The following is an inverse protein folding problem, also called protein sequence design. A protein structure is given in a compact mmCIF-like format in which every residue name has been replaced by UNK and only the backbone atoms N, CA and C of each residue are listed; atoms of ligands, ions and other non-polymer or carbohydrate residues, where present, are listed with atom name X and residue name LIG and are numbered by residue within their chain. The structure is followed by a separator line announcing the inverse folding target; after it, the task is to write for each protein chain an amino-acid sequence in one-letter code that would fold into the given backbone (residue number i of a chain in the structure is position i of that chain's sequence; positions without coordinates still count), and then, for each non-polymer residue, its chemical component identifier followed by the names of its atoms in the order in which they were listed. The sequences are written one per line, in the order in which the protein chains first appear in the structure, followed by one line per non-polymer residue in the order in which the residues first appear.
data_IF_388713843616
#
_entry.id   IF_388713843616
#
_cell.length_a   1.000
_cell.length_b   1.000
_cell.length_c   1.000
_cell.angle_alpha   90.00
_cell.angle_beta   90.00
_cell.angle_gamma   90.00
#
_symmetry.space_group_name_H-M   'P 1'
#
loop_
_entity.id
_entity.type
_entity.pdbx_description
1 polymer ?
#
# COMPACT_ATOMS: atom_id res chain seq x y z
N UNK A 1 12.35 -3.32 -25.68
CA UNK A 1 13.50 -3.20 -24.36
C UNK A 1 14.42 -3.22 -24.67
N UNK A 2 15.10 -4.37 -24.27
CA UNK A 2 16.49 -4.90 -24.75
C UNK A 2 16.82 -4.85 -26.29
N UNK A 3 16.24 -5.15 -27.34
CA UNK A 3 16.59 -4.72 -28.63
C UNK A 3 16.76 -3.29 -28.62
N UNK A 4 16.46 -2.52 -27.80
CA UNK A 4 16.98 -1.03 -28.03
C UNK A 4 18.19 -0.67 -27.27
N UNK A 5 18.56 -1.15 -26.55
CA UNK A 5 19.49 -0.96 -25.15
C UNK A 5 18.97 -0.78 -24.73
N UNK A 6 17.75 -0.42 -23.55
CA UNK A 6 17.75 -0.61 -22.53
C UNK A 6 17.93 -1.50 -21.84
N UNK A 7 18.50 -1.89 -21.09
CA UNK A 7 18.18 -2.55 -19.52
C UNK A 7 17.11 -2.43 -18.50
N UNK A 8 16.64 -3.50 -18.79
CA UNK A 8 15.19 -3.71 -18.08
C UNK A 8 15.96 -4.40 -16.60
N UNK A 9 15.63 -3.21 -15.80
CA UNK A 9 15.91 -3.27 -14.19
C UNK A 9 14.98 -2.85 -13.72
N UNK A 10 14.05 -4.47 -13.34
CA UNK A 10 12.87 -4.43 -12.34
C UNK A 10 13.10 -3.73 -11.23
N UNK A 11 12.77 -1.96 -11.20
CA UNK A 11 12.86 -1.17 -10.08
C UNK A 11 11.58 -1.92 -9.02
N UNK A 12 10.95 -3.26 -8.75
CA UNK A 12 10.40 -3.78 -7.82
C UNK A 12 10.67 -2.27 -6.25
N UNK A 13 10.68 -0.84 -6.77
CA UNK A 13 11.09 0.15 -5.60
C UNK A 13 9.55 0.47 -4.89
N UNK A 14 8.80 -0.86 -5.64
CA UNK A 14 7.56 -0.75 -4.20
C UNK A 14 8.54 -1.61 -3.03
N UNK A 15 8.75 -0.51 -2.06
CA UNK A 15 9.50 -1.28 -0.70
C UNK A 15 8.29 -1.79 -0.91
N UNK A 16 7.85 -3.25 -0.46
CA UNK A 16 6.51 -3.99 -0.13
C UNK A 16 7.02 -4.09 1.50
N UNK A 17 6.87 -2.40 2.48
CA UNK A 17 5.91 -2.46 3.42
C UNK A 17 5.05 -3.45 3.91
N UNK A 18 5.55 -4.59 4.43
CA UNK A 18 4.39 -5.55 4.80
C UNK A 18 3.63 -4.89 5.65
N UNK A 19 1.99 -4.77 4.65
CA UNK A 19 1.34 -3.75 5.10
C UNK A 19 0.47 -4.77 6.13
N UNK A 20 1.34 -4.79 7.24
CA UNK A 20 0.36 -5.23 8.23
C UNK A 20 -1.08 -4.90 9.11
N UNK A 21 -2.06 -5.24 8.47
CA UNK A 21 -3.46 -4.85 8.71
C UNK A 21 -3.62 -5.58 10.06
N UNK A 22 -2.90 -6.35 10.50
CA UNK A 22 -3.17 -7.02 11.99
C UNK A 22 -1.48 -6.85 12.65
N UNK A 23 -0.71 -6.32 12.06
CA UNK A 23 0.78 -6.16 12.68
C UNK A 23 1.92 -7.01 12.43
N UNK A 24 2.65 -7.41 13.27
CA UNK A 24 3.91 -8.78 12.84
C UNK A 24 2.76 -9.96 13.47
N UNK A 25 2.78 -11.15 12.47
CA UNK A 25 1.94 -11.86 12.69
C UNK A 25 3.43 -13.22 13.00
N UNK A 26 4.18 -13.03 12.57
CA UNK A 26 5.63 -14.15 12.67
C UNK A 26 6.30 -14.16 13.74
N UNK A 27 6.47 -14.73 14.80
CA UNK A 27 7.74 -14.96 15.47
C UNK A 27 9.06 -14.90 14.83
N UNK A 28 9.08 -15.63 14.20
CA UNK A 28 10.38 -15.91 13.34
C UNK A 28 10.80 -14.37 12.58
N UNK A 29 9.95 -14.18 11.94
CA UNK A 29 10.24 -12.55 11.24
C UNK A 29 10.78 -11.46 12.53
N UNK A 30 9.63 -11.83 13.08
CA UNK A 30 10.13 -10.37 14.61
C UNK A 30 11.48 -10.68 15.15
N UNK A 31 12.16 -11.66 15.11
CA UNK A 31 13.25 -12.14 15.83
C UNK A 31 14.15 -11.69 15.11
N UNK A 32 13.65 -11.26 13.83
CA UNK A 32 14.84 -11.04 12.72
C UNK A 32 14.85 -9.44 12.72
N UNK A 33 13.43 -8.58 12.77
CA UNK A 33 13.28 -7.44 12.46
C UNK A 33 12.57 -6.57 13.38
N UNK A 34 12.49 -7.11 14.36
CA UNK A 34 11.33 -6.24 15.55
C UNK A 34 10.17 -5.98 14.89
N UNK A 35 9.39 -4.74 14.71
CA UNK A 35 8.32 -4.46 14.47
C UNK A 35 8.55 -3.74 12.93
N UNK A 36 9.85 -3.58 12.55
CA UNK A 36 10.48 -3.28 11.10
C UNK A 36 10.55 -3.87 9.86
N UNK A 37 10.67 -3.80 8.89
CA UNK A 37 10.02 -4.19 7.39
C UNK A 37 11.96 -4.75 7.51
N UNK A 38 12.06 -6.48 6.52
CA UNK A 38 13.04 -6.54 5.92
C UNK A 38 13.72 -4.99 5.31
N UNK A 39 15.02 -4.69 5.30
CA UNK A 39 15.63 -4.06 3.97
C UNK A 39 16.01 -5.19 3.18
N UNK A 40 15.30 -4.18 2.07
CA UNK A 40 15.73 -5.20 0.54
C UNK A 40 17.15 -4.55 0.16
N UNK A 41 17.92 -6.15 -0.23
CA UNK A 41 19.15 -6.20 -0.33
C UNK A 41 19.37 -4.87 -1.49
N UNK A 42 20.00 -3.73 -1.15
CA UNK A 42 20.36 -2.71 -1.98
C UNK A 42 19.09 -1.28 -2.35
N UNK A 43 18.62 -1.43 -1.11
CA UNK A 43 17.84 0.15 -0.97
C UNK A 43 18.32 0.91 0.02
N UNK A 44 18.75 2.02 0.07
CA UNK A 44 19.31 2.82 1.31
C UNK A 44 18.15 3.32 1.90
N UNK A 45 17.77 2.90 2.70
CA UNK A 45 16.25 3.57 3.21
C UNK A 45 16.83 5.38 3.17
N UNK A 46 15.53 6.02 2.25
CA UNK A 46 15.36 7.41 2.51
C UNK A 46 14.60 7.83 3.56
N UNK A 47 15.75 8.23 4.44
CA UNK A 47 15.08 8.77 6.15
C UNK A 47 14.55 9.84 5.30
N UNK A 48 13.31 9.99 5.50
CA UNK A 48 12.30 11.29 5.44
C UNK A 48 12.23 12.07 6.50
N UNK A 49 13.46 12.23 6.83
CA UNK A 49 13.73 14.11 7.40
C UNK A 49 12.78 15.03 7.07
N UNK A 50 11.16 14.79 7.40
CA UNK A 50 10.49 16.45 6.42
C UNK A 50 10.50 17.28 7.75
N UNK A 51 11.36 17.81 7.35
CA UNK A 51 11.26 19.61 8.41
C UNK A 51 10.53 20.34 7.48
N UNK A 52 9.09 20.23 8.06
CA UNK A 52 7.67 20.77 7.30
C UNK A 52 7.79 22.19 7.57
N UNK A 53 7.94 23.32 6.68
CA UNK A 53 7.46 24.64 6.61
C UNK A 53 6.38 25.23 6.65
N UNK A 54 5.63 25.90 6.97
CA UNK A 54 3.84 26.00 6.99
C UNK A 54 3.75 25.82 5.80
N UNK A 55 2.34 25.70 5.33
CA UNK A 55 1.79 25.85 3.85
C UNK A 55 1.64 27.13 3.45
N UNK A 56 1.84 27.83 2.65
CA UNK A 56 1.13 28.58 1.58
C UNK A 56 1.52 27.70 0.61
N UNK A 57 0.54 27.67 -0.50
CA UNK A 57 0.25 27.43 -1.92
C UNK A 57 0.89 26.54 -2.51
N UNK A 58 0.44 25.17 -2.82
CA UNK A 58 1.25 24.48 -3.71
C UNK A 58 0.54 24.45 -4.68
N UNK A 59 0.60 25.71 -5.75
CA UNK A 59 0.24 25.33 -7.24
C UNK A 59 1.71 25.68 -7.87
N UNK A 60 2.56 24.36 -8.42
CA UNK A 60 3.92 24.36 -9.29
C UNK A 60 4.60 22.93 -8.72
N UNK A 61 4.74 22.49 -10.04
CA UNK A 61 5.24 21.22 -10.11
C UNK A 61 7.50 22.17 -9.29
N UNK A 62 7.62 21.63 -8.68
CA UNK A 62 9.32 22.12 -8.14
C UNK A 62 9.71 20.79 -8.96
N UNK A 63 10.96 21.09 -9.52
CA UNK A 63 12.03 20.40 -10.37
C UNK A 63 12.26 19.26 -9.68
N UNK A 64 12.07 18.17 -10.11
CA UNK A 64 13.08 16.64 -10.28
C UNK A 64 13.77 16.77 -8.68
N UNK A 65 13.20 16.10 -7.89
CA UNK A 65 13.65 15.52 -6.24
C UNK A 65 14.65 14.75 -6.64
N UNK A 66 15.74 15.87 -5.71
CA UNK A 66 17.22 15.31 -5.78
C UNK A 66 17.52 14.28 -5.08
N UNK A 67 17.89 13.07 -6.07
CA UNK A 67 17.92 11.85 -5.26
C UNK A 67 17.60 10.46 -6.51
N UNK A 68 17.37 10.91 -7.62
CA UNK A 68 16.63 9.62 -8.27
C UNK A 68 17.59 9.61 -9.12
N UNK A 69 18.81 10.49 -9.82
CA UNK A 69 19.65 11.09 -10.81
C UNK A 69 19.37 10.80 -12.39
N UNK A 70 17.80 10.99 -12.48
CA UNK A 70 17.05 11.23 -13.68
C UNK A 70 16.79 12.97 -13.86
N UNK A 71 17.14 13.00 -15.27
CA UNK A 71 16.84 14.47 -15.88
C UNK A 71 15.70 14.76 -15.44
N UNK A 72 15.56 16.40 -15.64
CA UNK A 72 14.06 17.02 -16.04
C UNK A 72 13.52 16.49 -17.35
N UNK A 73 14.12 16.26 -18.16
CA UNK A 73 14.30 15.63 -19.63
C UNK A 73 13.65 14.37 -19.52
N UNK A 74 13.99 13.41 -18.95
CA UNK A 74 13.53 12.11 -18.83
C UNK A 74 12.26 12.08 -17.99
N UNK A 75 11.90 13.61 -16.77
CA UNK A 75 10.84 13.19 -16.23
C UNK A 75 9.64 13.69 -17.16
N UNK A 76 10.19 14.66 -18.56
CA UNK A 76 9.29 15.50 -19.29
C UNK A 76 8.81 14.48 -20.54
N UNK A 77 9.94 13.80 -20.97
CA UNK A 77 9.60 12.68 -22.00
C UNK A 77 8.94 11.42 -21.16
N UNK A 78 8.76 10.94 -20.02
CA UNK A 78 7.95 9.99 -19.10
C UNK A 78 6.74 10.01 -18.76
N UNK A 79 6.24 11.88 -18.37
CA UNK A 79 5.28 12.05 -18.14
C UNK A 79 4.43 12.59 -18.64
N UNK A 80 5.22 13.47 -19.83
CA UNK A 80 4.59 14.72 -21.08
C UNK A 80 5.12 16.09 -20.02
N UNK A 81 4.73 17.07 -20.61
CA UNK A 81 4.09 18.66 -20.29
C UNK A 81 2.77 18.46 -19.75
N UNK A 82 2.51 19.26 -18.35
CA UNK A 82 1.73 19.42 -17.93
C UNK A 82 0.82 20.40 -18.41
N UNK A 83 0.94 21.60 -18.81
CA UNK A 83 0.38 22.26 -19.79
C UNK A 83 -0.81 21.79 -20.97
N UNK A 84 -0.23 20.30 -21.44
CA UNK A 84 -0.47 19.55 -22.68
C UNK A 84 -1.03 18.56 -21.91
N UNK A 85 -1.73 18.18 -20.57
CA UNK A 85 -2.62 17.52 -19.76
C UNK A 85 -3.66 17.58 -20.53
N UNK A 86 -4.94 16.06 -20.25
CA UNK A 86 -5.97 16.14 -20.67
C UNK A 86 -6.67 15.46 -19.73
N UNK A 87 -7.79 15.42 -19.08
CA UNK A 87 -8.95 15.43 -18.72
C UNK A 87 -9.03 13.32 -18.77
N UNK A 88 -9.33 12.31 -17.94
CA UNK A 88 -9.53 11.34 -18.29
C UNK A 88 -10.98 10.89 -17.63
N UNK A 89 -11.37 10.43 -18.45
CA UNK A 89 -12.87 10.15 -17.60
C UNK A 89 -13.34 8.75 -17.27
N UNK A 90 -13.69 8.39 -16.44
CA UNK A 90 -14.54 6.90 -16.34
C UNK A 90 -15.54 6.97 -17.23
N UNK A 91 -15.54 6.33 -18.29
CA UNK A 91 -16.81 5.80 -19.26
C UNK A 91 -17.93 5.85 -18.63
N UNK A 92 -18.05 5.01 -17.76
CA UNK A 92 -19.25 4.63 -16.60
C UNK A 92 -19.82 5.67 -16.15
N UNK A 93 -18.93 6.23 -15.50
CA UNK A 93 -19.79 7.31 -14.32
C UNK A 93 -19.27 9.17 -15.07
N UNK A 94 -18.66 9.63 -16.03
CA UNK A 94 -18.73 10.37 -16.40
C UNK A 94 -17.40 11.39 -15.67
N UNK A 95 -16.73 11.05 -14.51
CA UNK A 95 -15.83 11.61 -13.61
C UNK A 95 -14.50 11.66 -13.71
N UNK A 96 -13.85 12.61 -14.00
CA UNK A 96 -12.68 13.01 -14.35
C UNK A 96 -11.51 12.22 -13.04
N UNK A 97 -11.01 11.24 -13.48
CA UNK A 97 -10.05 10.44 -12.37
C UNK A 97 -8.79 10.88 -12.33
N UNK A 98 -8.56 11.22 -13.26
CA UNK A 98 -6.97 11.69 -13.77
C UNK A 98 -6.60 12.76 -14.77
N UNK A 99 -5.15 13.64 -15.14
CA UNK A 99 -5.06 14.24 -15.79
C UNK A 99 -3.28 13.26 -16.70
N UNK A 100 -3.46 13.95 -17.87
CA UNK A 100 -2.25 12.84 -18.32
C UNK A 100 -1.72 13.53 -20.02
N UNK A 101 -0.67 13.62 -19.94
CA UNK A 101 -0.26 13.83 -22.17
C UNK A 101 -0.19 12.49 -22.40
N UNK A 102 -1.14 12.23 -23.44
CA UNK A 102 -1.14 11.11 -24.61
C UNK A 102 0.09 10.56 -25.08
N UNK A 103 1.00 11.79 -25.87
CA UNK A 103 2.33 11.70 -26.18
C UNK A 103 3.05 11.46 -25.47
N UNK A 104 3.00 11.40 -24.13
CA UNK A 104 4.17 11.10 -23.13
C UNK A 104 4.91 9.60 -23.29
N UNK A 105 5.51 8.99 -22.82
CA UNK A 105 6.36 7.97 -22.82
C UNK A 105 4.96 6.76 -21.81
N UNK A 106 4.73 7.69 -20.78
CA UNK A 106 3.31 7.07 -20.06
C UNK A 106 2.24 6.83 -20.23
N UNK A 107 1.78 8.01 -21.21
CA UNK A 107 0.50 8.06 -21.74
C UNK A 107 0.65 7.07 -22.59
N UNK A 108 1.09 6.89 -23.65
CA UNK A 108 1.69 6.05 -24.42
C UNK A 108 1.41 4.55 -23.86
N UNK A 109 1.92 4.42 -23.35
CA UNK A 109 2.04 2.97 -22.56
C UNK A 109 0.85 2.67 -21.93
N UNK A 110 0.26 3.49 -20.97
CA UNK A 110 -0.96 3.22 -20.25
C UNK A 110 -2.09 2.82 -21.64
N UNK A 111 -2.17 3.88 -22.25
CA UNK A 111 -2.98 3.94 -23.88
C UNK A 111 -3.15 2.58 -24.54
N UNK A 112 -1.83 2.21 -24.68
CA UNK A 112 -1.85 0.89 -25.28
C UNK A 112 -1.98 -0.10 -24.40
N UNK A 113 -1.71 -0.20 -23.08
CA UNK A 113 -1.23 -1.37 -21.89
C UNK A 113 -3.31 -1.88 -21.34
N UNK A 114 -3.25 -0.63 -20.99
CA UNK A 114 -4.56 -0.71 -20.28
C UNK A 114 -5.64 0.34 -21.00
N UNK A 115 -6.46 0.15 -22.07
CA UNK A 115 -7.43 0.50 -22.57
C UNK A 115 -8.96 1.58 -22.03
N UNK A 116 -9.04 0.38 -20.71
CA UNK A 116 -9.83 0.54 -19.91
C UNK A 116 -9.21 1.64 -18.17
N UNK A 117 -8.36 2.18 -18.55
CA UNK A 117 -7.45 2.41 -17.42
C UNK A 117 -8.64 3.80 -16.26
N UNK A 118 -9.08 5.12 -16.82
CA UNK A 118 -10.01 5.66 -16.21
C UNK A 118 -11.13 4.77 -15.67
N UNK A 119 -12.05 3.82 -16.11
CA UNK A 119 -12.49 3.03 -15.15
C UNK A 119 -11.93 2.29 -13.87
N UNK A 120 -10.75 1.31 -14.72
CA UNK A 120 -10.06 0.67 -13.23
C UNK A 120 -9.35 2.01 -11.94
N UNK A 121 -9.19 3.23 -11.88
CA UNK A 121 -8.98 4.41 -11.25
C UNK A 121 -10.27 4.51 -10.52
N UNK A 122 -11.17 4.28 -11.30
CA UNK A 122 -12.68 4.52 -10.64
C UNK A 122 -12.89 3.24 -9.31
N UNK A 123 -13.00 1.88 -9.94
CA UNK A 123 -13.03 0.97 -9.36
C UNK A 123 -11.93 0.58 -8.16
N UNK A 124 -10.96 0.92 -8.72
CA UNK A 124 -9.81 1.01 -7.64
C UNK A 124 -9.98 1.44 -6.38
N UNK A 125 -10.21 2.76 -6.48
CA UNK A 125 -10.71 3.80 -5.51
C UNK A 125 -12.27 3.20 -4.65
N UNK A 126 -12.97 2.83 -5.35
CA UNK A 126 -13.75 1.89 -4.40
C UNK A 126 -13.46 0.76 -4.21
N UNK A 127 -12.17 0.25 -4.04
CA UNK A 127 -12.04 -1.23 -3.70
C UNK A 127 -11.18 -0.45 -2.53
N UNK A 128 -10.36 0.59 -2.60
CA UNK A 128 -9.93 0.97 -1.38
C UNK A 128 -10.75 1.52 -0.14
N UNK A 129 -11.65 2.00 -0.49
CA UNK A 129 -12.89 2.22 0.20
C UNK A 129 -13.80 1.25 0.86
N UNK A 130 -14.14 0.20 0.48
CA UNK A 130 -14.52 -0.88 0.86
C UNK A 130 -13.67 -1.79 1.97
N UNK A 131 -12.21 -1.59 1.38
CA UNK A 131 -10.85 -2.61 2.46
C UNK A 131 -10.83 -1.25 3.50
N UNK A 132 -11.12 -0.09 3.69
CA UNK A 132 -10.90 0.80 4.68
C UNK A 132 -11.83 0.74 5.61
N UNK A 133 -13.41 0.45 4.80
CA UNK A 133 -14.54 1.12 5.92
C UNK A 133 -14.15 -0.42 6.38
N UNK A 134 -13.69 -1.48 5.84
CA UNK A 134 -14.22 -3.23 6.79
C UNK A 134 -13.23 -3.21 7.36
N UNK A 135 -12.17 -2.62 7.27
CA UNK A 135 -11.14 -2.87 8.57
C UNK A 135 -11.26 -1.66 9.67
N UNK A 136 -11.69 -0.59 9.72
CA UNK A 136 -12.20 0.40 10.51
C UNK A 136 -13.53 -0.52 11.06
N UNK A 137 -14.29 -1.09 10.21
CA UNK A 137 -15.30 -1.85 11.57
C UNK A 137 -14.96 -3.23 11.72
N UNK A 138 -14.16 -3.96 11.35
CA UNK A 138 -13.34 -5.12 11.75
C UNK A 138 -13.00 -4.93 13.23
N UNK A 139 -11.98 -3.69 13.23
CA UNK A 139 -11.32 -2.98 14.84
C UNK A 139 -12.10 -2.55 15.57
N UNK A 140 -13.52 -2.09 15.51
CA UNK A 140 -14.14 -1.50 16.19
C UNK A 140 -15.47 -3.12 16.70
N UNK A 141 -14.98 -3.74 15.78
CA UNK A 141 -16.17 -5.05 16.45
C UNK A 141 -15.69 -5.87 17.97
N UNK A 142 -16.60 -6.12 18.56
CA UNK A 142 -16.69 -6.51 19.74
C UNK A 142 -15.69 -7.90 20.11
N UNK A 143 -15.87 -8.58 18.60
CA UNK A 143 -14.86 -9.87 19.08
C UNK A 143 -13.38 -9.88 18.58
N UNK A 144 -13.04 -8.42 17.73
CA UNK A 144 -11.55 -8.08 17.50
C UNK A 144 -11.81 -7.43 19.21
N UNK A 145 -12.68 -6.05 19.45
CA UNK A 145 -11.85 -6.21 21.04
C UNK A 145 -11.59 -6.95 21.87
N UNK A 146 -12.48 -8.04 22.17
CA UNK A 146 -12.31 -9.16 22.81
C UNK A 146 -11.04 -9.82 22.79
N UNK A 147 -10.45 -9.95 21.30
CA UNK A 147 -9.46 -10.74 21.49
C UNK A 147 -8.04 -9.46 21.40
N UNK A 148 -8.27 -8.33 21.60
CA UNK A 148 -7.53 -7.57 22.38
C UNK A 148 -6.68 -7.26 23.72
N UNK A 149 -8.54 -7.50 24.56
CA UNK A 149 -8.24 -8.04 26.08
C UNK A 149 -7.35 -9.30 25.92
N UNK A 150 -7.54 -9.99 25.37
CA UNK A 150 -7.13 -11.48 25.55
C UNK A 150 -5.31 -11.87 25.03
N UNK A 151 -5.43 -11.12 24.35
CA UNK A 151 -3.90 -10.65 23.97
C UNK A 151 -2.91 -9.82 25.08
N UNK A 152 -3.75 -8.58 25.27
CA UNK A 152 -3.15 -7.76 26.17
C UNK A 152 -2.88 -8.43 27.61
N UNK A 153 -3.34 -9.57 28.17
CA UNK A 153 -3.57 -10.55 28.95
C UNK A 153 -2.33 -11.33 29.22
N UNK A 154 -2.20 -11.56 27.71
CA UNK A 154 -1.07 -12.38 26.95
C UNK A 154 0.38 -11.47 27.50
N UNK A 155 0.30 -10.84 26.70
CA UNK A 155 1.28 -9.87 26.75
C UNK A 155 2.12 -9.52 28.46
N UNK A 156 1.20 -9.16 28.96
CA UNK A 156 1.13 -8.66 30.27
C UNK A 156 2.37 -9.96 31.40
N UNK A 157 1.55 -11.13 30.86
CA UNK A 157 2.07 -12.36 31.23
C UNK A 157 3.57 -12.79 31.14
N UNK A 158 3.92 -12.35 29.95
CA UNK A 158 5.39 -11.84 29.46
C UNK A 158 6.18 -10.75 30.26
N UNK A 159 5.41 -9.71 30.54
CA UNK A 159 6.19 -8.54 30.89
C UNK A 159 5.95 -7.15 29.90
N UNK A 160 5.28 -7.48 28.79
CA UNK A 160 4.70 -6.30 28.51
C UNK A 160 3.40 -5.76 28.65
N UNK A 161 2.93 -4.35 28.60
CA UNK A 161 1.84 -4.02 28.80
C UNK A 161 1.52 -3.10 27.87
N UNK A 162 0.75 -3.94 27.24
CA UNK A 162 -0.36 -2.95 25.73
C UNK A 162 -1.89 -3.71 25.73
N UNK A 163 -2.07 -1.97 25.87
CA UNK A 163 -3.61 -2.54 26.04
C UNK A 163 -4.32 -2.89 23.84
N UNK A 164 -3.48 -2.99 23.06
CA UNK A 164 -3.74 -3.39 21.84
C UNK A 164 -2.45 -3.30 21.32
N UNK A 165 -2.18 -4.61 20.05
CA UNK A 165 -1.52 -4.35 19.32
C UNK A 165 -0.53 -3.00 18.87
N UNK A 166 -1.62 -2.09 18.54
CA UNK A 166 -0.95 -1.12 17.91
C UNK A 166 -0.20 -0.12 18.79
N UNK A 167 -0.63 -0.20 19.72
CA UNK A 167 0.58 0.61 20.96
C UNK A 167 2.17 -0.01 21.17
N UNK A 168 2.15 -1.33 20.98
CA UNK A 168 2.96 -2.04 20.61
C UNK A 168 3.89 -2.19 19.90
N UNK A 169 3.53 -1.90 18.40
CA UNK A 169 4.00 -1.63 17.24
C UNK A 169 4.35 0.35 17.31
N UNK A 170 3.85 1.15 17.33
CA UNK A 170 3.56 2.17 17.14
C UNK A 170 4.25 3.07 18.51
N UNK A 171 4.88 2.37 19.29
CA UNK A 171 5.77 2.34 19.82
C UNK A 171 7.30 3.25 19.67
N UNK A 172 7.78 4.48 20.27
CA UNK A 172 9.22 4.88 20.17
C UNK A 172 10.24 3.56 20.53
N UNK A 173 10.60 3.28 18.95
CA UNK A 173 11.67 2.13 18.93
C UNK A 173 13.33 2.71 18.52
N UNK A 174 14.34 2.79 19.87
CA UNK A 174 15.30 3.76 19.39
C UNK A 174 16.35 3.76 18.14
N UNK A 175 17.26 3.51 17.69
CA UNK A 175 17.88 3.66 16.68
C UNK A 175 17.51 3.00 15.28
N UNK A 176 17.75 3.31 14.45
CA UNK A 176 17.74 2.85 12.96
C UNK A 176 17.63 1.48 12.48
N UNK A 177 18.23 0.38 13.68
CA UNK A 177 18.13 -1.09 13.40
C UNK A 177 17.20 -1.54 14.73
N UNK A 178 16.28 -2.56 14.41
CA UNK A 178 15.66 -3.22 15.96
C UNK A 178 16.74 -3.55 17.31
N UNK A 179 15.83 -2.65 17.82
CA UNK A 179 16.57 -3.29 19.06
C UNK A 179 16.54 -4.44 20.00
N UNK A 180 17.27 -4.73 21.22
CA UNK A 180 16.83 -5.84 21.77
C UNK A 180 15.35 -6.36 22.11
N UNK A 181 14.69 -4.76 22.90
CA UNK A 181 13.71 -4.76 23.76
C UNK A 181 12.85 -4.72 22.44
N UNK A 182 12.81 -3.92 21.00
CA UNK A 182 12.12 -4.28 20.44
C UNK A 182 11.68 -5.62 19.92
N UNK A 183 12.59 -6.43 19.45
CA UNK A 183 12.81 -7.58 19.44
C UNK A 183 11.71 -8.95 20.14
N UNK A 184 12.41 -8.37 21.56
CA UNK A 184 11.89 -9.48 22.11
C UNK A 184 9.57 -8.62 22.46
N UNK A 185 9.53 -7.66 22.50
CA UNK A 185 8.00 -7.33 22.00
C UNK A 185 7.56 -8.08 21.01
N UNK A 186 8.25 -7.77 19.85
CA UNK A 186 7.64 -7.95 18.45
C UNK A 186 7.33 -9.65 18.35
N UNK A 187 8.55 -10.44 18.75
CA UNK A 187 8.07 -11.94 19.01
C UNK A 187 7.27 -11.81 20.09
N UNK A 188 6.84 -11.52 21.34
CA UNK A 188 5.99 -11.22 22.45
C UNK A 188 4.66 -11.46 21.69
N UNK A 189 4.56 -10.61 21.02
CA UNK A 189 3.30 -10.09 20.12
C UNK A 189 2.89 -10.78 19.13
N UNK A 190 3.87 -11.17 18.40
CA UNK A 190 3.46 -12.27 17.07
C UNK A 190 3.01 -13.98 17.88
N UNK A 191 3.67 -14.26 18.97
CA UNK A 191 3.42 -15.16 19.66
C UNK A 191 1.67 -15.37 20.62
N UNK A 192 1.51 -14.11 21.30
CA UNK A 192 0.22 -13.85 22.24
C UNK A 192 -0.60 -13.66 20.94
N UNK A 193 -0.67 -12.93 19.37
CA UNK A 193 -1.93 -13.22 18.43
C UNK A 193 -1.63 -14.43 18.64
N UNK A 194 -0.70 -15.49 18.01
CA UNK A 194 -1.28 -17.07 17.83
C UNK A 194 -2.13 -17.47 18.92
N UNK A 195 -1.18 -17.54 19.96
CA UNK A 195 -1.88 -18.42 21.04
C UNK A 195 -3.49 -17.98 21.32
N UNK A 196 -3.82 -16.65 21.20
CA UNK A 196 -5.24 -16.39 21.65
C UNK A 196 -6.01 -16.18 20.31
N UNK A 197 -5.21 -16.23 19.18
CA UNK A 197 -6.12 -16.40 18.09
C UNK A 197 -6.90 -15.13 17.14
N UNK A 198 -6.26 -14.45 17.93
CA UNK A 198 -6.42 -12.39 17.16
C UNK A 198 -6.21 -13.02 15.33
N UNK A 199 -5.58 -13.22 15.31
CA UNK A 199 -5.24 -12.78 13.85
C UNK A 199 -6.66 -13.51 13.13
N UNK A 200 -6.81 -14.91 13.48
CA UNK A 200 -8.42 -15.34 13.64
C UNK A 200 -8.86 -14.76 13.26
N UNK A 201 -9.36 -14.15 14.40
CA UNK A 201 -10.98 -13.30 14.88
C UNK A 201 -10.92 -12.01 13.85
N UNK A 202 -9.45 -11.24 13.94
CA UNK A 202 -9.46 -10.01 13.26
C UNK A 202 -9.48 -10.03 11.68
N UNK A 203 -9.04 -11.34 10.94
CA UNK A 203 -9.24 -11.69 9.56
C UNK A 203 -10.56 -11.95 9.56
N UNK A 204 -11.01 -12.95 10.24
CA UNK A 204 -12.28 -13.32 9.92
C UNK A 204 -13.74 -12.06 10.42
N UNK A 205 -13.26 -10.85 10.75
CA UNK A 205 -14.12 -9.71 11.44
C UNK A 205 -13.94 -9.03 9.91
N UNK A 206 -12.87 -8.86 9.71
CA UNK A 206 -12.58 -8.22 8.16
C UNK A 206 -13.12 -8.58 7.06
N UNK A 207 -13.16 -10.09 7.02
CA UNK A 207 -13.51 -10.50 5.60
C UNK A 207 -15.06 -10.34 5.70
N UNK A 208 -15.83 -10.67 6.61
CA UNK A 208 -16.88 -10.76 6.96
C UNK A 208 -17.17 -9.27 6.30
N UNK A 209 -16.49 -8.59 7.17
CA UNK A 209 -17.46 -6.65 6.43
C UNK A 209 -16.92 -6.34 5.38
N UNK A 210 -15.77 -6.98 4.63
CA UNK A 210 -15.35 -6.92 3.59
C UNK A 210 -16.51 -7.65 2.53
N UNK A 211 -16.99 -8.73 2.80
CA UNK A 211 -18.44 -8.95 2.23
C UNK A 211 -19.55 -8.65 1.87
N UNK A 212 -20.01 -7.70 3.62
CA UNK A 212 -21.17 -6.80 3.86
C UNK A 212 -20.96 -5.96 2.71
N UNK A 213 -19.93 -4.66 2.25
CA UNK A 213 -19.58 -3.87 1.56
C UNK A 213 -19.21 -3.86 0.07
N UNK A 214 -19.02 -5.34 -0.36
CA UNK A 214 -19.33 -5.75 -1.61
C UNK A 214 -20.86 -5.79 -2.26
N UNK A 215 -21.76 -6.19 -0.98
CA UNK A 215 -23.28 -6.37 -1.76
C UNK A 215 -23.54 -5.05 -1.81
N UNK A 216 -23.12 -4.07 -1.80
CA UNK A 216 -23.30 -2.79 -1.83
C UNK A 216 -23.00 -2.12 -3.17
N UNK A 217 -22.38 -3.45 -3.69
CA UNK A 217 -21.53 -2.70 -4.85
C UNK A 217 -21.30 -4.14 -6.17
N UNK A 218 -23.01 -4.21 -6.63
CA UNK A 218 -23.03 -5.29 -7.17
C UNK A 218 -22.60 -5.42 -8.52
N UNK A 219 -22.04 -6.34 -8.96
CA UNK A 219 -21.20 -6.57 -10.17
C UNK A 219 -19.57 -6.21 -10.33
N UNK A 220 -19.23 -5.21 -8.93
CA UNK A 220 -17.88 -5.13 -8.98
C UNK A 220 -16.68 -5.77 -9.18
N UNK A 221 -17.28 -7.29 -8.70
CA UNK A 221 -16.02 -8.31 -8.96
C UNK A 221 -16.14 -8.85 -10.48
N UNK A 222 -17.01 -8.67 -10.98
CA UNK A 222 -17.29 -8.65 -12.75
C UNK A 222 -16.68 -7.48 -13.63
N UNK A 223 -16.80 -6.40 -13.46
CA UNK A 223 -16.34 -5.21 -14.22
C UNK A 223 -14.90 -5.19 -13.73
N UNK A 224 -14.19 -5.25 -12.64
CA UNK A 224 -12.81 -5.75 -12.20
C UNK A 224 -12.19 -6.79 -13.18
N UNK A 225 -12.81 -7.91 -13.24
CA UNK A 225 -12.09 -8.89 -13.72
C UNK A 225 -12.12 -8.36 -15.55
N UNK A 226 -13.31 -7.96 -15.87
CA UNK A 226 -13.18 -7.55 -17.26
C UNK A 226 -12.32 -6.44 -17.38
N UNK A 227 -12.14 -5.60 -16.80
CA UNK A 227 -10.89 -4.68 -16.88
C UNK A 227 -9.63 -5.55 -17.14
N UNK A 228 -9.04 -6.23 -16.03
CA UNK A 228 -8.05 -7.46 -15.96
C UNK A 228 -7.66 -7.94 -17.23
N UNK A 229 -8.79 -8.68 -17.64
CA UNK A 229 -9.02 -9.21 -18.88
C UNK A 229 -8.53 -8.43 -20.16
N UNK A 230 -9.03 -7.48 -20.35
CA UNK A 230 -8.55 -6.46 -21.36
C UNK A 230 -7.33 -5.81 -21.43
N UNK A 231 -6.69 -6.02 -20.56
CA UNK A 231 -5.15 -5.53 -20.19
C UNK A 231 -4.31 -6.41 -20.64
N UNK A 232 -4.85 -7.76 -20.14
CA UNK A 232 -4.10 -8.80 -20.04
C UNK A 232 -4.10 -8.73 -22.12
N UNK A 233 -5.10 -9.00 -22.30
CA UNK A 233 -5.49 -9.62 -23.85
C UNK A 233 -4.58 -8.23 -24.59
N UNK A 234 -4.55 -7.00 -24.24
CA UNK A 234 -4.06 -5.74 -24.70
C UNK A 234 -1.95 -6.26 -24.63
N UNK A 235 -1.77 -6.49 -23.23
CA UNK A 235 -0.23 -6.14 -23.26
C UNK A 235 0.22 -8.38 -23.76
N UNK A 236 -0.75 -8.75 -24.50
CA UNK A 236 -0.51 -9.83 -25.36
C UNK A 236 -0.23 -9.98 -26.99
N UNK A 237 -0.65 -8.39 -27.26
CA UNK A 237 -0.86 -7.56 -28.51
C UNK A 237 0.38 -7.24 -29.14
N UNK A 238 1.27 -6.56 -27.71
CA UNK A 238 2.64 -5.78 -28.06
C UNK A 238 3.76 -7.07 -28.25
N UNK A 239 4.56 -6.40 -29.36
CA UNK A 239 5.11 -7.15 -30.09
C UNK A 239 6.60 -6.37 -30.23
#
# INVERSE_FOLDING_TARGET
MAEKGFEYTSNNGYSQTKSYIYGITSASEASVYGYRNPVEPGTEQLETEVDRPEEEGASGLEPAAEGSGLSAEYYLALNGNQDEWIPVEDETTGAVVANYEPDSCWGKAMDELQPRWGQRYSLESVAYEIAGDASLRALNSQSVQDGFADWSACMDGRGFDYAEPSAAYLSEWPGDTPGIDEIKTAVADAECKESTGLNKIWSAENARFQTEALNEYPGFVEQWNEILQAELDAARGVK
#
